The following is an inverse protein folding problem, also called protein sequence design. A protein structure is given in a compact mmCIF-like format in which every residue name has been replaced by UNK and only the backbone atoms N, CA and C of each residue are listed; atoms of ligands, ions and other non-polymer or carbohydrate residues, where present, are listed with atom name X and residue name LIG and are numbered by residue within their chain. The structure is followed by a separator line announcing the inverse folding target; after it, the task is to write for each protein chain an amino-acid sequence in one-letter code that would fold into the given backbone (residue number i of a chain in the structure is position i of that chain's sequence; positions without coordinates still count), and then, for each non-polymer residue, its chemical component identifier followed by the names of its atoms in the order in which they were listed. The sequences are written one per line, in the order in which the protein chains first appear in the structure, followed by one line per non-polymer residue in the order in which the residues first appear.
data_IF_726699467336
#
_entry.id   IF_726699467336
#
_cell.length_a   1.000
_cell.length_b   1.000
_cell.length_c   1.000
_cell.angle_alpha   90.00
_cell.angle_beta   90.00
_cell.angle_gamma   90.00
#
_symmetry.space_group_name_H-M   'P 1'
#
loop_
_entity.id
_entity.type
_entity.pdbx_description
1 polymer ?
#
# COMPACT_ATOMS: atom_id res chain seq x y z
N UNK A 1 -13.69 1.45 11.59
CA UNK A 1 -12.18 1.55 11.12
C UNK A 1 -11.62 0.94 10.35
N UNK A 2 -12.15 -0.58 10.50
CA UNK A 2 -11.84 -1.56 9.52
C UNK A 2 -12.18 -1.21 7.67
N UNK A 3 -13.42 -0.49 7.66
CA UNK A 3 -14.04 -0.40 6.49
C UNK A 3 -13.28 0.98 5.88
N UNK A 4 -12.63 2.05 6.83
CA UNK A 4 -11.57 2.82 6.61
C UNK A 4 -10.03 2.09 6.17
N UNK A 5 -10.11 1.09 6.29
CA UNK A 5 -8.33 0.36 6.32
C UNK A 5 -8.85 -0.26 4.97
N UNK A 6 -9.87 -0.46 4.85
CA UNK A 6 -10.54 -1.35 3.56
C UNK A 6 -10.30 -0.58 1.91
N UNK A 7 -10.90 0.33 2.52
CA UNK A 7 -11.41 1.32 1.15
C UNK A 7 -9.52 1.76 0.84
N UNK A 8 -8.76 2.27 1.97
CA UNK A 8 -7.49 2.70 1.77
C UNK A 8 -6.61 1.53 0.96
N UNK A 9 -6.54 0.20 1.44
CA UNK A 9 -5.93 -0.98 0.89
C UNK A 9 -6.85 -1.12 -0.24
N UNK A 10 -7.76 -1.50 -1.00
CA UNK A 10 -8.27 -1.45 -2.26
C UNK A 10 -7.70 -0.42 -2.88
N UNK A 11 -7.47 0.91 -2.42
CA UNK A 11 -6.76 2.10 -3.90
C UNK A 11 -5.38 1.52 -3.58
N UNK A 12 -4.48 1.09 -2.48
CA UNK A 12 -3.50 0.81 -2.58
C UNK A 12 -3.45 -0.59 -3.94
N UNK A 13 -4.09 -1.31 -3.78
CA UNK A 13 -3.78 -2.72 -4.62
C UNK A 13 -4.05 -2.24 -6.07
N UNK A 14 -5.28 -1.52 -6.60
CA UNK A 14 -5.52 -0.36 -7.56
C UNK A 14 -3.71 0.22 -8.09
N UNK A 15 -3.21 0.75 -7.25
CA UNK A 15 -2.10 1.17 -8.03
C UNK A 15 -0.77 0.41 -8.39
N UNK A 16 -0.76 -0.87 -7.17
CA UNK A 16 0.48 -1.88 -6.80
C UNK A 16 -0.42 -2.78 -8.36
N UNK A 17 -0.30 -2.54 -8.89
CA UNK A 17 -0.46 -3.83 -10.20
C UNK A 17 0.05 -5.22 -9.59
N UNK A 18 1.26 -5.47 -8.34
CA UNK A 18 1.62 -6.86 -8.36
C UNK A 18 0.95 -7.77 -7.59
N UNK A 19 -0.01 -7.14 -6.88
CA UNK A 19 -1.17 -7.29 -5.77
C UNK A 19 -2.47 -8.10 -6.48
N UNK A 20 -2.99 -9.37 -6.51
CA UNK A 20 -4.44 -9.44 -6.93
C UNK A 20 -5.26 -8.82 -6.12
N UNK A 21 -6.51 -8.42 -7.09
CA UNK A 21 -7.52 -8.10 -6.63
C UNK A 21 -8.32 -9.10 -5.51
N UNK A 22 -8.23 -10.11 -5.62
CA UNK A 22 -8.39 -11.49 -4.89
C UNK A 22 -8.07 -11.04 -3.53
N UNK A 23 -7.09 -10.50 -3.11
CA UNK A 23 -6.30 -10.19 -1.73
C UNK A 23 -7.47 -9.06 -1.18
N UNK A 24 -8.09 -8.33 -1.41
CA UNK A 24 -9.04 -7.15 -1.24
C UNK A 24 -10.36 -8.10 -0.64
N UNK A 25 -10.77 -9.35 -1.48
CA UNK A 25 -11.77 -9.55 -1.24
C UNK A 25 -11.57 -10.84 0.37
N UNK A 26 -10.54 -11.59 -0.23
CA UNK A 26 -10.04 -12.47 0.96
C UNK A 26 -9.72 -11.65 1.96
N UNK A 27 -9.11 -10.32 2.35
CA UNK A 27 -9.35 -9.73 3.50
C UNK A 27 -10.86 -9.31 3.80
N UNK A 28 -11.22 -9.11 3.37
CA UNK A 28 -12.84 -8.64 3.83
C UNK A 28 -13.67 -9.59 4.62
N UNK A 29 -13.46 -10.81 4.22
CA UNK A 29 -13.96 -11.48 4.61
C UNK A 29 -13.88 -11.82 6.52
N UNK A 30 -12.24 -11.56 7.14
CA UNK A 30 -11.58 -11.33 8.13
C UNK A 30 -12.45 -10.77 9.50
N UNK A 31 -13.06 -10.73 10.25
CA UNK A 31 -13.68 -10.40 10.92
C UNK A 31 -13.08 -9.75 12.01
N UNK A 32 -12.06 -10.57 12.42
CA UNK A 32 -11.00 -10.16 13.48
C UNK A 32 -10.32 -9.13 13.35
N UNK A 33 -9.88 -8.00 13.64
CA UNK A 33 -8.94 -6.85 13.46
C UNK A 33 -7.64 -6.91 13.49
N UNK A 34 -7.27 -7.99 14.40
CA UNK A 34 -5.70 -8.51 14.35
C UNK A 34 -5.61 -8.94 13.38
N UNK A 35 -6.15 -10.07 13.09
CA UNK A 35 -6.22 -11.07 11.77
C UNK A 35 -5.85 -10.15 10.57
N UNK A 36 -7.03 -9.23 10.37
CA UNK A 36 -7.34 -8.73 9.47
C UNK A 36 -5.68 -7.44 8.92
N UNK A 37 -5.80 -7.10 10.15
CA UNK A 37 -4.02 -6.34 10.06
C UNK A 37 -2.82 -7.01 9.78
N UNK A 38 -2.79 -8.10 10.10
CA UNK A 38 -1.73 -9.30 9.85
C UNK A 38 -1.86 -9.53 8.29
N UNK A 39 -3.25 -9.92 7.43
CA UNK A 39 -3.28 -10.24 6.48
C UNK A 39 -2.85 -9.35 5.79
N UNK A 40 -3.23 -7.78 5.92
CA UNK A 40 -3.48 -6.66 4.74
C UNK A 40 -1.73 -6.39 5.13
N UNK A 41 -0.92 -6.45 6.20
CA UNK A 41 0.50 -6.45 6.34
C UNK A 41 1.41 -7.69 5.81
N UNK A 42 0.50 -8.56 5.20
CA UNK A 42 1.16 -10.06 3.97
C UNK A 42 1.45 -9.05 2.77
N UNK A 43 0.84 -8.96 2.60
CA UNK A 43 0.70 -8.03 0.67
C UNK A 43 1.84 -6.82 0.67
N UNK A 44 1.78 -6.32 1.75
CA UNK A 44 2.79 -5.03 1.92
C UNK A 44 4.12 -5.05 1.89
N UNK A 45 5.19 -4.07 1.45
CA UNK A 45 6.78 -4.39 1.55
C UNK A 45 6.76 -3.62 2.91
N UNK A 46 7.01 -4.35 4.00
CA UNK A 46 7.22 -3.16 4.79
C UNK A 46 8.82 -3.24 4.95
N UNK A 47 9.39 -1.94 5.75
CA UNK A 47 10.62 -2.24 6.84
C UNK A 47 10.85 -3.16 7.77
N UNK A 48 11.35 -4.02 8.24
CA UNK A 48 11.78 -4.88 9.55
C UNK A 48 11.16 -3.94 10.82
N UNK A 49 11.47 -2.60 10.92
CA UNK A 49 10.89 -1.53 12.22
C UNK A 49 9.64 -1.83 12.24
N UNK A 50 8.86 -1.18 11.02
CA UNK A 50 7.46 -1.22 11.09
C UNK A 50 6.66 -2.19 10.86
N UNK A 51 7.05 -3.55 10.78
CA UNK A 51 6.38 -5.19 11.05
C UNK A 51 6.19 -5.32 12.43
N UNK A 52 7.55 -5.55 12.69
CA UNK A 52 8.48 -5.70 14.43
C UNK A 52 6.74 -4.14 14.76
N UNK A 53 6.73 -3.51 14.96
CA UNK A 53 6.00 -2.31 15.73
C UNK A 53 4.60 -2.60 15.74
N UNK A 54 4.23 -2.91 14.17
CA UNK A 54 2.75 -3.54 14.22
C UNK A 54 2.45 -4.44 15.10
N UNK A 55 3.35 -5.83 15.17
CA UNK A 55 2.86 -6.66 15.71
C UNK A 55 2.98 -6.67 17.41
N UNK A 56 3.71 -5.49 17.78
CA UNK A 56 3.86 -5.24 19.49
C UNK A 56 2.82 -4.12 19.58
N UNK A 57 2.03 -3.88 18.81
CA UNK A 57 0.59 -3.13 19.22
C UNK A 57 -0.53 -4.35 19.53
N UNK A 58 -0.89 -4.25 20.98
CA UNK A 58 -1.37 -5.15 20.99
C UNK A 58 -3.30 -4.27 20.97
N UNK A 59 -3.14 -3.03 21.25
CA UNK A 59 -4.47 -2.66 20.96
C UNK A 59 -5.02 -2.74 19.58
N UNK A 60 -5.92 -3.76 19.31
CA UNK A 60 -6.71 -3.69 17.84
C UNK A 60 -7.04 -2.08 17.07
N UNK A 61 -7.27 -1.22 18.00
CA UNK A 61 -8.06 -0.09 17.39
C UNK A 61 -7.15 0.56 16.72
N UNK A 62 -5.38 0.92 17.90
CA UNK A 62 -4.06 1.17 17.56
C UNK A 62 -3.26 0.56 16.40
N UNK A 63 -3.80 -0.35 16.53
CA UNK A 63 -2.95 -1.85 15.20
C UNK A 63 -3.35 -1.35 14.09
N UNK A 64 -4.94 -0.88 13.68
CA UNK A 64 -5.40 -0.28 12.51
C UNK A 64 -5.27 0.97 12.27
N UNK A 65 -5.13 1.67 13.17
CA UNK A 65 -4.56 3.27 12.97
C UNK A 65 -3.02 3.05 12.41
N UNK A 66 -2.36 2.08 13.04
CA UNK A 66 -0.68 1.98 12.43
C UNK A 66 -0.77 1.60 10.87
N UNK A 67 -1.84 0.69 10.65
CA UNK A 67 -1.59 0.41 9.39
C UNK A 67 -2.12 0.68 8.41
N UNK A 68 -3.19 1.69 8.97
CA UNK A 68 -3.89 2.87 7.87
C UNK A 68 -2.49 3.61 7.47
N UNK A 69 -1.71 4.02 8.75
CA UNK A 69 -1.03 5.13 8.51
C UNK A 69 0.34 4.62 7.55
N UNK A 70 0.76 3.80 7.81
CA UNK A 70 1.68 2.87 6.49
C UNK A 70 0.70 3.05 5.32
N UNK A 71 0.08 2.53 5.07
CA UNK A 71 -0.98 2.21 3.96
C UNK A 71 -1.26 3.60 2.89
N UNK A 72 -1.36 4.75 3.71
CA UNK A 72 -0.99 6.07 2.87
C UNK A 72 0.30 6.38 2.80
N UNK A 73 1.26 6.26 3.68
CA UNK A 73 2.67 6.67 3.23
C UNK A 73 3.02 5.92 1.86
N UNK A 74 2.70 4.33 1.93
CA UNK A 74 3.04 3.79 0.96
C UNK A 74 2.20 3.92 -0.44
N UNK A 75 1.06 4.48 -0.12
CA UNK A 75 0.25 5.05 -1.39
C UNK A 75 1.12 6.58 -2.31
N UNK A 76 1.06 6.67 -0.84
CA UNK A 76 1.60 8.25 -1.38
C UNK A 76 3.68 8.20 -2.28
N UNK A 77 4.34 7.26 -1.80
CA UNK A 77 5.22 6.70 -1.83
C UNK A 77 5.09 6.38 -3.47
N UNK A 78 4.39 5.22 -4.00
CA UNK A 78 4.05 4.72 -5.37
C UNK A 78 3.31 5.79 -6.13
N UNK A 79 2.78 7.04 -5.82
CA UNK A 79 2.16 7.91 -6.44
C UNK A 79 3.63 8.46 -6.84
N UNK A 80 4.05 9.04 -6.00
CA UNK A 80 5.53 9.56 -6.03
C UNK A 80 6.70 9.65 -7.21
N UNK A 81 6.68 7.94 -7.12
CA UNK A 81 7.47 7.03 -7.77
C UNK A 81 6.65 7.15 -9.48
N UNK A 82 5.56 6.82 -9.90
CA UNK A 82 4.81 6.94 -10.67
C UNK A 82 4.77 8.01 -11.86
N UNK A 83 5.34 9.19 -10.65
CA UNK A 83 5.44 11.03 -11.45
C UNK A 83 6.55 11.04 -11.96
N UNK A 84 7.26 10.38 -10.98
CA UNK A 84 9.03 10.89 -11.05
C UNK A 84 9.08 9.93 -12.51
N UNK A 85 8.58 8.55 -12.80
CA UNK A 85 8.68 7.49 -14.02
C UNK A 85 8.33 8.58 -15.42
N UNK A 86 7.37 9.01 -15.24
CA UNK A 86 6.87 9.79 -16.28
C UNK A 86 7.16 11.34 -16.44
N UNK A 87 8.14 11.68 -15.83
CA UNK A 87 9.04 13.00 -16.39
C UNK A 87 10.05 12.28 -16.69
N UNK A 88 11.18 11.47 -16.13
CA UNK A 88 11.59 11.04 -16.56
C UNK A 88 11.62 10.29 -18.25
N UNK A 89 10.43 9.40 -18.02
CA UNK A 89 10.13 9.21 -19.61
C UNK A 89 9.75 10.17 -20.89
N UNK A 90 9.29 10.74 -20.11
CA UNK A 90 9.06 12.17 -21.35
C UNK A 90 10.55 13.15 -21.53
N UNK A 91 11.36 13.65 -20.52
CA UNK A 91 12.74 13.91 -20.97
C UNK A 91 13.31 12.69 -21.87
N UNK A 92 12.97 11.53 -22.00
CA UNK A 92 13.83 10.85 -22.51
C UNK A 92 13.37 10.53 -24.11
N UNK A 93 11.81 10.77 -23.64
CA UNK A 93 11.22 10.51 -25.23
C UNK A 93 11.41 11.86 -26.17
N UNK A 94 11.78 13.32 -25.56
CA UNK A 94 12.21 14.49 -26.33
C UNK A 94 13.54 14.15 -26.47
N UNK A 95 14.26 13.71 -25.41
CA UNK A 95 15.93 13.80 -26.31
C UNK A 95 15.88 12.93 -27.91
N UNK A 96 15.37 11.27 -27.52
CA UNK A 96 15.07 11.01 -29.16
C UNK A 96 14.42 11.04 -30.23
N UNK A 97 13.90 12.33 -29.78
CA UNK A 97 12.94 13.03 -31.11
C UNK A 97 13.95 14.07 -31.50
N UNK A 98 15.12 14.60 -30.70
CA UNK A 98 16.05 15.04 -31.35
C UNK A 98 16.97 15.06 -32.63
N UNK A 99 17.40 13.56 -32.22
CA UNK A 99 18.14 12.57 -32.81
C UNK A 99 17.92 12.36 -34.35
N UNK A 100 16.40 12.17 -34.37
CA UNK A 100 16.07 12.02 -36.00
C UNK A 100 15.90 12.54 -36.44
#
# INVERSE_FOLDING_TARGET
MMRSVGNVFEQYVKLNQKIPLEAVAASANILEPQRYADTIASYMVFQTQEKQELLETFNPADRLNKLLGILKSEMEFLKIEKRSMEECVSKWSAARKNFI
#
